data_IF_742796923495
#
_entry.id   IF_742796923495
#
_cell.length_a   1.000
_cell.length_b   1.000
_cell.length_c   1.000
_cell.angle_alpha   90.00
_cell.angle_beta   90.00
_cell.angle_gamma   90.00
#
_symmetry.space_group_name_H-M   'P 1'
#
loop_
_entity.id
_entity.type
_entity.pdbx_description
1 polymer ?
#
# COMPACT_ATOMS: atom_id res chain seq x y z
N UNK A 1 8.31 -13.72 -0.35
CA UNK A 1 7.57 -12.42 -0.21
C UNK A 1 7.26 -11.99 0.75
N UNK A 2 7.05 -12.44 2.06
CA UNK A 2 6.65 -12.46 3.58
C UNK A 2 8.06 -11.67 3.95
N UNK A 3 8.96 -12.37 3.41
CA UNK A 3 10.61 -11.98 3.79
C UNK A 3 10.98 -10.84 2.79
N UNK A 4 10.64 -10.27 2.01
CA UNK A 4 10.95 -9.04 1.60
C UNK A 4 10.38 -8.25 2.37
N UNK A 5 8.85 -7.91 3.06
CA UNK A 5 8.57 -7.12 3.95
C UNK A 5 9.19 -6.86 4.90
N UNK A 6 9.28 -8.48 5.60
CA UNK A 6 10.25 -8.12 7.18
C UNK A 6 11.23 -7.44 7.07
N UNK A 7 12.28 -6.73 5.61
CA UNK A 7 13.23 -6.18 5.38
C UNK A 7 13.12 -4.56 5.81
N UNK A 8 11.59 -4.24 5.36
CA UNK A 8 11.03 -2.76 5.73
C UNK A 8 10.17 -2.55 7.03
N UNK A 9 10.73 -2.94 8.12
CA UNK A 9 9.74 -2.77 9.33
C UNK A 9 9.57 -1.48 9.49
N UNK A 10 9.98 -0.33 8.77
CA UNK A 10 9.19 1.04 9.17
C UNK A 10 7.98 1.25 8.19
N UNK A 11 7.52 -0.03 7.22
CA UNK A 11 6.57 -0.02 6.51
C UNK A 11 5.55 -1.21 7.34
N UNK A 12 4.66 -0.07 7.68
CA UNK A 12 3.25 -1.24 8.21
C UNK A 12 2.15 -1.50 7.31
N UNK A 13 2.07 -2.54 6.87
CA UNK A 13 1.36 -3.43 5.94
C UNK A 13 -0.29 -4.02 6.42
N UNK A 14 -1.50 -3.42 5.98
CA UNK A 14 -2.51 -4.06 6.39
C UNK A 14 -3.21 -5.07 4.78
N UNK A 15 -3.35 -5.85 5.06
CA UNK A 15 -3.97 -6.66 4.03
C UNK A 15 -5.09 -7.51 4.27
N UNK A 16 -6.14 -6.74 3.70
CA UNK A 16 -7.60 -7.17 4.02
C UNK A 16 -8.50 -7.75 2.43
N UNK A 17 -8.99 -8.82 3.65
CA UNK A 17 -9.72 -9.47 1.68
C UNK A 17 -10.89 -8.37 1.81
N UNK A 18 -11.73 -8.59 0.50
CA UNK A 18 -12.51 -7.44 0.29
C UNK A 18 -13.86 -8.60 -0.23
N UNK A 19 -13.74 -9.50 -0.69
CA UNK A 19 -14.67 -10.58 -1.03
C UNK A 19 -16.53 -9.97 -0.92
N UNK A 20 -17.15 -9.82 -1.67
CA UNK A 20 -18.86 -8.81 -1.72
C UNK A 20 -18.90 -7.75 -0.80
N UNK A 21 -17.83 -6.91 -0.46
CA UNK A 21 -17.73 -5.42 -0.31
C UNK A 21 -17.48 -4.73 -1.46
N UNK A 22 -16.27 -5.33 -2.06
CA UNK A 22 -15.58 -4.44 -3.39
C UNK A 22 -15.12 -5.63 -4.03
N UNK A 23 -15.07 -5.05 -5.75
CA UNK A 23 -14.85 -5.70 -6.52
C UNK A 23 -13.41 -6.32 -6.94
N UNK A 24 -12.45 -5.99 -5.64
CA UNK A 24 -10.91 -6.45 -5.75
C UNK A 24 -11.13 -7.50 -5.18
N UNK A 25 -10.45 -8.46 -5.04
CA UNK A 25 -9.79 -9.37 -3.71
C UNK A 25 -9.51 -9.19 -2.51
N UNK A 26 -8.22 -8.26 -2.50
CA UNK A 26 -8.21 -7.46 -1.55
C UNK A 26 -7.86 -6.34 -1.50
N UNK A 27 -7.91 -5.66 -0.45
CA UNK A 27 -7.62 -4.09 0.32
C UNK A 27 -6.19 -4.28 0.74
N UNK A 28 -5.27 -3.44 0.36
CA UNK A 28 -4.10 -3.27 0.79
C UNK A 28 -3.84 -1.65 0.89
N UNK A 29 -3.17 -1.85 2.16
CA UNK A 29 -2.88 -0.28 2.89
C UNK A 29 -1.26 -0.57 3.77
N UNK A 30 -0.42 0.76 3.17
CA UNK A 30 0.58 1.06 3.18
C UNK A 30 1.01 2.21 4.46
N UNK A 31 1.47 1.79 5.50
CA UNK A 31 1.85 2.69 6.04
C UNK A 31 3.17 3.21 6.60
N UNK A 32 3.70 4.38 6.11
CA UNK A 32 5.32 4.84 6.77
C UNK A 32 5.02 6.15 6.79
N UNK A 33 6.65 7.18 7.28
CA UNK A 33 7.12 7.98 7.29
C UNK A 33 7.51 8.56 6.48
N UNK A 34 8.47 7.27 5.40
CA UNK A 34 9.26 7.97 4.20
C UNK A 34 8.10 6.99 2.97
N UNK A 35 7.98 8.18 1.75
CA UNK A 35 7.84 7.55 1.07
C UNK A 35 8.58 6.97 0.00
N UNK A 36 10.14 7.26 0.02
CA UNK A 36 11.08 6.44 -0.67
C UNK A 36 10.93 4.95 -0.43
N UNK A 37 11.13 4.55 1.20
CA UNK A 37 11.04 3.37 1.57
C UNK A 37 9.70 2.51 1.19
N UNK A 38 8.74 3.32 0.87
CA UNK A 38 7.72 2.60 0.29
C UNK A 38 7.92 1.93 -1.05
N UNK A 39 8.47 2.98 -1.75
CA UNK A 39 8.52 2.76 -3.52
C UNK A 39 9.74 1.49 -3.44
N UNK A 40 10.57 1.61 -3.00
CA UNK A 40 11.26 0.60 -2.72
C UNK A 40 10.97 -0.51 -2.01
N UNK A 41 10.17 -0.73 -1.55
CA UNK A 41 9.35 -2.24 -1.06
C UNK A 41 8.30 -2.75 -1.86
N UNK A 42 7.71 -1.61 -2.66
CA UNK A 42 6.83 -2.41 -3.91
C UNK A 42 7.70 -2.60 -4.87
N UNK A 43 9.09 -2.36 -5.26
CA UNK A 43 9.95 -2.59 -6.64
C UNK A 43 10.51 -4.10 -6.29
N UNK A 44 11.01 -3.84 -4.81
CA UNK A 44 11.28 -5.71 -4.61
C UNK A 44 10.25 -6.66 -4.22
N UNK A 45 8.75 -6.05 -4.33
CA UNK A 45 7.75 -7.13 -4.18
C UNK A 45 7.20 -7.46 -5.31
N UNK A 46 7.59 -6.27 -6.38
CA UNK A 46 7.20 -6.82 -7.90
C UNK A 46 8.05 -7.98 -8.63
N UNK A 47 9.48 -8.13 -7.91
CA UNK A 47 10.52 -9.08 -8.30
C UNK A 47 10.11 -10.59 -7.54
N UNK A 48 9.02 -10.51 -6.75
CA UNK A 48 8.99 -11.80 -6.15
C UNK A 48 7.87 -12.66 -7.28
N UNK A 49 7.89 -13.70 -6.83
CA UNK A 49 6.98 -14.81 -7.97
C UNK A 49 5.46 -14.83 -7.87
N UNK A 50 5.13 -13.77 -6.73
CA UNK A 50 3.67 -13.22 -6.43
C UNK A 50 3.57 -12.85 -7.46
N UNK A 51 4.01 -11.72 -7.49
CA UNK A 51 3.92 -10.90 -9.46
C UNK A 51 2.83 -11.82 -10.27
N UNK A 52 3.56 -12.60 -10.48
CA UNK A 52 2.76 -13.87 -11.52
C UNK A 52 1.31 -13.62 -11.31
N UNK A 53 0.96 -13.98 -10.01
CA UNK A 53 -0.36 -14.36 -9.82
C UNK A 53 -1.31 -13.24 -9.24
N UNK A 54 -0.79 -11.75 -9.55
CA UNK A 54 -1.35 -10.63 -9.45
C UNK A 54 -1.91 -10.05 -10.48
N UNK A 55 -3.96 -10.29 -10.74
CA UNK A 55 -4.41 -10.48 -12.20
C UNK A 55 -4.26 -8.52 -12.22
N UNK A 56 -4.58 -7.85 -11.74
CA UNK A 56 -4.69 -6.27 -11.25
C UNK A 56 -4.03 -5.66 -9.85
N UNK A 57 -3.52 -4.94 -10.07
CA UNK A 57 -3.01 -4.12 -8.90
C UNK A 57 -3.11 -2.31 -8.87
N UNK A 58 -3.99 -1.82 -9.37
CA UNK A 58 -4.64 -0.30 -9.98
C UNK A 58 -6.29 -0.22 -9.36
N UNK A 59 -6.29 0.64 -8.76
CA UNK A 59 -5.63 2.10 -8.53
C UNK A 59 -5.01 1.88 -7.48
N UNK A 60 -3.45 2.66 -7.74
CA UNK A 60 -3.06 3.14 -6.61
C UNK A 60 -2.75 4.32 -5.87
N UNK A 61 -3.23 4.53 -5.00
CA UNK A 61 -3.66 6.11 -4.40
C UNK A 61 -2.74 6.14 -3.40
N UNK A 62 -1.90 7.27 -3.55
CA UNK A 62 -0.99 8.11 -2.41
C UNK A 62 -1.71 8.99 -1.90
N UNK A 63 -1.51 8.90 -0.50
CA UNK A 63 -1.86 10.04 0.15
C UNK A 63 -0.85 10.46 1.61
N UNK A 64 -0.79 11.82 2.18
CA UNK A 64 -0.23 12.17 3.14
C UNK A 64 -1.21 12.44 3.85
N UNK A 65 -0.59 12.02 5.08
CA UNK A 65 -1.56 11.71 6.69
C UNK A 65 -1.73 13.45 7.10
N UNK A 66 -2.93 14.08 7.16
CA UNK A 66 -3.12 15.85 7.76
C UNK A 66 -3.98 15.11 9.07
N UNK A 67 -3.98 16.20 9.91
CA UNK A 67 -5.28 16.63 10.56
C UNK A 67 -6.10 17.43 10.17
N UNK A 68 -7.11 16.93 10.85
CA UNK A 68 -8.92 17.27 10.47
C UNK A 68 -8.96 19.20 9.88
N UNK A 69 -8.25 19.77 10.73
CA UNK A 69 -7.91 21.31 9.70
C UNK A 69 -7.50 21.15 9.01
N UNK A 70 -6.50 21.34 8.89
CA UNK A 70 -5.42 21.55 7.39
C UNK A 70 -5.94 20.86 6.20
N UNK A 71 -6.50 19.55 6.73
CA UNK A 71 -7.27 18.93 5.67
C UNK A 71 -7.90 19.83 4.98
N UNK A 72 -9.28 20.19 5.63
CA UNK A 72 -9.94 21.14 5.55
C UNK A 72 -9.68 22.08 4.47
N UNK A 73 -8.55 22.89 5.29
CA UNK A 73 -7.96 24.21 4.51
C UNK A 73 -7.49 23.90 3.34
N UNK A 74 -6.81 22.36 2.75
CA UNK A 74 -6.60 22.30 1.74
C UNK A 74 -7.33 21.36 0.36
N UNK A 75 -8.74 21.43 1.01
CA UNK A 75 -9.90 21.03 0.01
C UNK A 75 -10.39 22.84 -0.67
N UNK A 76 -10.28 22.66 -2.17
CA UNK A 76 -10.48 23.77 -2.67
C UNK A 76 -11.59 24.50 -2.61
#
# INVERSE_FOLDING_TARGET
>A
HIDVGHKFPQVMLNTTYSFGIHDEDFMLAFESDDLHVFQDLIMELRETQVSRYVAQDTPMIVCVKKDIVPLIASLG
#
